data_IF_428311607083
#
_entry.id   IF_428311607083
#
_cell.length_a   1.000
_cell.length_b   1.000
_cell.length_c   1.000
_cell.angle_alpha   90.00
_cell.angle_beta   90.00
_cell.angle_gamma   90.00
#
_symmetry.space_group_name_H-M   'P 1'
#
loop_
_entity.id
_entity.type
_entity.pdbx_description
1 polymer ?
#
# COMPACT_ATOMS: atom_id res chain seq x y z
N UNK A 1 7.98 33.70 25.87
CA UNK A 1 7.66 32.87 25.53
C UNK A 1 6.71 32.59 24.21
N UNK A 2 7.20 32.72 23.15
CA UNK A 2 6.21 32.79 21.80
C UNK A 2 6.51 31.75 21.06
N UNK A 3 6.66 30.74 21.44
CA UNK A 3 6.52 29.32 20.68
C UNK A 3 5.07 28.89 20.64
N UNK A 4 4.72 29.62 19.49
CA UNK A 4 3.30 29.10 18.87
C UNK A 4 3.32 28.03 18.29
N UNK A 5 2.17 27.26 18.53
CA UNK A 5 1.99 26.36 17.78
C UNK A 5 2.13 25.99 16.58
N UNK A 6 2.82 24.78 15.84
CA UNK A 6 3.18 24.69 14.38
C UNK A 6 2.30 23.40 13.52
N UNK A 7 1.90 23.47 12.86
CA UNK A 7 1.09 21.77 12.25
C UNK A 7 2.05 21.98 10.89
N UNK A 8 2.80 20.85 10.31
CA UNK A 8 3.49 20.72 9.38
C UNK A 8 4.29 22.08 8.91
N UNK A 9 4.97 22.20 10.53
CA UNK A 9 5.98 23.91 9.90
C UNK A 9 4.94 25.12 9.69
N UNK A 10 3.76 25.04 9.71
CA UNK A 10 2.86 26.02 9.99
C UNK A 10 2.36 26.93 10.61
N UNK A 11 2.70 27.69 11.52
CA UNK A 11 2.11 28.49 12.52
C UNK A 11 0.59 28.84 12.76
N UNK A 12 0.00 28.23 13.85
CA UNK A 12 -1.22 28.24 14.30
C UNK A 12 -1.72 29.31 14.94
N UNK A 13 -2.79 30.56 13.91
CA UNK A 13 -2.73 31.93 14.21
C UNK A 13 -3.64 31.98 15.53
N UNK A 14 -4.99 31.48 15.61
CA UNK A 14 -5.45 31.10 16.31
C UNK A 14 -6.34 29.55 16.68
N UNK A 15 -5.79 29.28 17.83
CA UNK A 15 -5.92 27.90 18.48
C UNK A 15 -7.18 27.52 18.99
N UNK A 16 -7.64 26.32 19.19
CA UNK A 16 -8.80 26.05 20.10
C UNK A 16 -10.20 26.81 19.91
N UNK A 17 -10.68 26.89 18.70
CA UNK A 17 -12.17 27.73 18.46
C UNK A 17 -12.83 26.03 17.98
N UNK A 18 -14.04 26.50 19.09
CA UNK A 18 -14.86 25.45 19.24
C UNK A 18 -15.49 25.66 18.58
N UNK A 19 -15.99 24.59 17.61
CA UNK A 19 -17.19 23.97 16.87
C UNK A 19 -18.10 23.03 17.34
N UNK A 20 -19.33 22.59 16.43
CA UNK A 20 -20.40 21.70 17.34
C UNK A 20 -19.47 20.62 17.21
N UNK A 21 -18.98 19.69 16.54
CA UNK A 21 -18.34 18.62 16.63
C UNK A 21 -17.32 18.45 16.35
N UNK A 22 -15.99 19.57 17.30
CA UNK A 22 -15.32 19.28 17.17
C UNK A 22 -14.48 20.51 17.65
N UNK A 23 -12.86 21.11 17.60
CA UNK A 23 -11.98 22.46 17.68
C UNK A 23 -11.29 22.58 16.27
N UNK A 24 -11.45 23.37 15.64
CA UNK A 24 -10.46 23.81 14.91
C UNK A 24 -9.72 24.88 14.99
N UNK A 25 -8.46 24.85 14.30
CA UNK A 25 -7.17 25.77 14.15
C UNK A 25 -7.14 26.56 13.06
N UNK A 26 -6.75 27.50 12.89
CA UNK A 26 -6.31 28.64 12.14
C UNK A 26 -5.21 28.76 11.82
N UNK A 27 -4.55 28.00 10.55
CA UNK A 27 -3.15 28.05 10.48
C UNK A 27 -3.11 29.93 9.60
N UNK A 28 -1.58 29.99 9.90
CA UNK A 28 -1.23 31.31 8.87
C UNK A 28 -1.21 31.25 7.51
N UNK A 29 -1.37 29.91 6.80
CA UNK A 29 -1.25 29.41 5.83
C UNK A 29 -1.59 28.00 5.76
N UNK A 30 -1.74 27.75 3.91
CA UNK A 30 -2.12 26.46 3.68
C UNK A 30 -1.28 25.27 4.07
N UNK A 31 -1.29 24.62 4.28
CA UNK A 31 -0.50 23.35 4.39
C UNK A 31 -0.46 22.48 3.14
N UNK A 32 0.98 21.96 3.07
CA UNK A 32 1.17 21.18 1.51
C UNK A 32 0.60 19.84 1.87
N UNK A 33 -0.46 19.86 0.45
CA UNK A 33 -1.18 18.31 0.98
C UNK A 33 0.02 17.36 0.01
N UNK A 34 0.36 16.44 1.28
CA UNK A 34 1.21 15.31 1.29
C UNK A 34 0.40 14.05 1.11
N UNK A 35 0.22 13.27 -0.07
CA UNK A 35 -0.39 12.23 -0.81
C UNK A 35 0.51 10.79 0.32
N UNK A 36 -0.83 9.91 0.58
CA UNK A 36 0.02 8.72 1.16
C UNK A 36 0.63 7.92 0.26
N UNK A 37 1.62 6.63 0.77
CA UNK A 37 2.13 6.09 -0.95
C UNK A 37 1.15 5.40 -1.27
N UNK A 38 0.00 5.00 -1.09
CA UNK A 38 -0.48 4.66 -1.84
C UNK A 38 -1.80 5.43 -2.77
N UNK A 39 -1.63 6.67 -2.76
CA UNK A 39 -2.89 7.50 -3.63
C UNK A 39 -1.30 7.96 -4.44
N UNK A 40 -0.24 8.02 -4.33
CA UNK A 40 1.46 8.35 -4.90
C UNK A 40 1.71 7.62 -5.51
N UNK A 41 1.15 6.03 -5.77
CA UNK A 41 1.23 5.48 -6.64
C UNK A 41 0.49 5.65 -8.01
N UNK A 42 -0.39 6.42 -7.81
CA UNK A 42 -1.52 6.72 -9.01
C UNK A 42 -0.97 8.15 -9.78
N UNK A 43 0.16 8.99 -9.12
CA UNK A 43 0.55 10.36 -9.46
C UNK A 43 1.34 9.93 -11.06
N UNK A 44 1.05 11.51 -11.81
CA UNK A 44 1.60 11.20 -12.68
C UNK A 44 3.63 10.90 -12.91
N UNK A 45 3.93 10.23 -13.75
CA UNK A 45 5.30 9.90 -13.50
C UNK A 45 6.46 11.60 -14.07
N UNK A 46 5.78 12.72 -13.96
CA UNK A 46 6.55 13.86 -13.72
C UNK A 46 6.74 14.03 -12.48
N UNK A 47 5.88 13.62 -11.45
CA UNK A 47 5.81 14.16 -10.00
C UNK A 47 7.11 13.03 -9.27
N UNK A 48 7.95 11.84 -10.12
CA UNK A 48 8.80 11.17 -10.32
C UNK A 48 9.83 10.71 -10.82
N UNK A 49 10.54 12.86 -10.98
CA UNK A 49 11.69 12.79 -12.18
C UNK A 49 11.67 11.80 -13.56
N UNK A 50 10.47 11.67 -13.95
CA UNK A 50 9.71 10.63 -14.85
C UNK A 50 10.17 9.13 -15.39
N UNK A 51 10.73 8.43 -13.47
CA UNK A 51 10.32 6.86 -13.87
C UNK A 51 8.82 6.52 -13.59
N UNK A 52 8.54 5.81 -14.44
CA UNK A 52 7.32 5.00 -14.48
C UNK A 52 7.16 3.76 -13.28
N UNK A 53 5.82 3.81 -13.16
CA UNK A 53 5.90 2.78 -11.90
C UNK A 53 4.82 2.09 -12.45
N UNK A 54 3.89 2.57 -13.73
CA UNK A 54 2.41 1.88 -13.93
C UNK A 54 1.95 0.69 -13.57
N UNK A 55 3.29 -0.50 -14.03
CA UNK A 55 3.16 -1.94 -14.34
C UNK A 55 2.50 -2.41 -12.69
N UNK A 56 3.43 -1.99 -11.75
CA UNK A 56 2.69 -2.21 -10.57
C UNK A 56 1.59 -1.30 -10.13
N UNK A 57 1.69 -0.67 -10.03
CA UNK A 57 0.10 0.45 -9.68
C UNK A 57 -1.00 -0.21 -10.42
N UNK A 58 -1.42 -0.20 -11.59
CA UNK A 58 -1.86 -0.66 -12.60
C UNK A 58 -2.34 -2.15 -11.86
N UNK A 59 -1.54 -3.37 -11.65
CA UNK A 59 -1.61 -4.28 -11.14
C UNK A 59 -2.34 -4.13 -10.12
N UNK A 60 -2.20 -3.47 -8.79
CA UNK A 60 -2.75 -3.29 -7.65
C UNK A 60 -3.98 -2.47 -7.80
N UNK A 61 -4.21 -1.26 -8.57
CA UNK A 61 -5.37 -0.81 -8.55
C UNK A 61 -6.69 -1.55 -9.37
N UNK A 62 -6.03 -3.00 -10.09
CA UNK A 62 -7.02 -3.69 -10.84
C UNK A 62 -7.84 -4.41 -9.97
N UNK A 63 -6.81 -4.70 -8.51
CA UNK A 63 -7.88 -5.28 -7.45
C UNK A 63 -8.67 -4.49 -6.70
N UNK A 64 -9.07 -3.20 -6.80
CA UNK A 64 -10.28 -2.25 -6.05
C UNK A 64 -11.28 -2.81 -6.30
N UNK A 65 -11.98 -2.91 -5.01
CA UNK A 65 -14.03 -3.40 -5.77
C UNK A 65 -13.89 -2.47 -4.47
N UNK A 66 -15.39 -1.83 -5.28
CA UNK A 66 -16.26 -1.02 -4.73
C UNK A 66 -17.62 -1.46 -3.86
N UNK A 67 -17.43 -1.50 -2.58
CA UNK A 67 -18.93 -2.30 -2.31
C UNK A 67 -19.50 -0.96 -1.58
N UNK A 68 -20.77 -0.90 -1.09
CA UNK A 68 -21.83 -0.57 -0.06
C UNK A 68 -20.66 -0.55 1.54
N UNK A 69 -21.06 0.68 2.27
CA UNK A 69 -20.61 0.86 3.33
C UNK A 69 -21.99 1.05 4.25
N UNK A 70 -22.30 -0.73 4.63
CA UNK A 70 -23.96 -0.65 5.12
C UNK A 70 -23.60 -0.01 7.03
N UNK A 71 -22.47 0.27 7.81
CA UNK A 71 -22.35 1.05 8.47
C UNK A 71 -22.60 2.39 8.66
N UNK A 72 -22.53 3.09 7.32
CA UNK A 72 -22.09 4.41 6.78
C UNK A 72 -23.44 4.72 6.15
N UNK A 73 -23.82 3.55 5.18
CA UNK A 73 -25.13 3.88 4.36
C UNK A 73 -26.44 4.03 5.11
N UNK A 74 -27.42 4.42 4.86
CA UNK A 74 -29.14 4.91 5.42
C UNK A 74 -29.60 3.48 4.59
N UNK A 75 -30.11 2.64 5.66
CA UNK A 75 -30.76 1.42 5.79
C UNK A 75 -32.24 2.11 4.45
N UNK A 76 -32.62 1.47 3.61
CA UNK A 76 -33.87 0.98 3.45
C UNK A 76 -35.19 -0.12 3.58
N UNK A 77 -36.18 -0.08 2.89
CA UNK A 77 -36.79 -1.31 3.44
C UNK A 77 -35.81 -2.82 2.19
N UNK A 78 -36.76 -4.11 3.02
CA UNK A 78 -35.99 -5.26 2.31
C UNK A 78 -36.99 -4.95 1.01
N UNK A 79 -36.52 -5.39 0.11
CA UNK A 79 -37.47 -5.75 -1.34
C UNK A 79 -37.01 -6.96 -1.94
N UNK A 80 -37.47 -7.70 -1.92
CA UNK A 80 -37.62 -9.26 -2.81
C UNK A 80 -36.36 -9.78 -2.18
N UNK A 81 -36.14 -9.46 -0.55
CA UNK A 81 -35.27 -10.55 0.33
C UNK A 81 -33.59 -9.73 -0.12
N UNK A 82 -33.83 -8.17 -0.88
CA UNK A 82 -32.42 -8.03 -0.50
C UNK A 82 -32.76 -6.76 0.18
N UNK A 83 -31.31 -6.28 0.66
CA UNK A 83 -31.41 -4.88 1.54
C UNK A 83 -31.19 -3.70 0.53
N UNK A 84 -32.11 -2.58 0.45
CA UNK A 84 -31.77 -1.71 0.11
C UNK A 84 -31.89 -0.67 0.71
N UNK A 85 -31.02 0.27 0.04
CA UNK A 85 -30.47 2.05 0.46
C UNK A 85 -31.00 3.35 0.39
N UNK A 86 -31.64 3.92 1.34
CA UNK A 86 -31.96 5.37 1.20
C UNK A 86 -30.61 6.16 0.75
N UNK A 87 -29.99 6.39 1.28
CA UNK A 87 -28.22 6.75 1.17
C UNK A 87 -27.45 5.93 0.97
N UNK A 88 -26.64 5.56 0.25
CA UNK A 88 -25.43 4.77 -0.07
C UNK A 88 -24.11 5.40 0.08
N UNK A 89 -23.18 5.09 1.08
CA UNK A 89 -21.77 5.07 1.40
C UNK A 89 -21.09 4.01 0.27
N UNK A 90 -20.55 4.27 -0.23
CA UNK A 90 -18.93 3.46 -1.17
C UNK A 90 -17.80 3.67 -0.55
N UNK A 91 -17.34 2.20 -0.09
CA UNK A 91 -15.84 2.18 0.44
C UNK A 91 -15.02 1.68 -0.85
N UNK A 92 -14.05 1.87 -1.21
CA UNK A 92 -13.21 1.18 -1.75
C UNK A 92 -12.08 0.07 -1.35
N UNK A 93 -12.32 -1.52 -1.50
CA UNK A 93 -11.86 -2.53 -0.82
C UNK A 93 -10.43 -3.09 -2.02
N UNK A 94 -9.29 -3.23 -1.31
CA UNK A 94 -8.63 -3.95 -1.95
C UNK A 94 -8.02 -5.07 -1.37
N UNK A 95 -7.91 -6.20 -2.06
CA UNK A 95 -7.07 -7.16 -0.85
C UNK A 95 -5.39 -6.93 -0.65
N UNK A 96 -4.87 -6.36 -1.18
CA UNK A 96 -3.43 -5.91 -1.40
C UNK A 96 -3.24 -4.43 0.12
N UNK A 97 -3.86 -4.00 0.21
CA UNK A 97 -3.81 -3.01 1.50
C UNK A 97 -4.33 -4.14 2.78
N UNK A 98 -3.71 -5.12 2.99
CA UNK A 98 -3.49 -5.95 4.28
C UNK A 98 -2.28 -6.55 4.36
N UNK A 99 -1.75 -6.13 5.74
CA UNK A 99 0.03 -6.91 5.66
C UNK A 99 -0.68 -8.64 5.96
N UNK A 100 -1.46 -9.41 5.76
CA UNK A 100 -1.86 -10.63 6.40
C UNK A 100 -1.89 -11.45 4.25
N UNK A 101 -1.82 -10.35 3.08
CA UNK A 101 -1.85 -10.78 2.30
C UNK A 101 -1.34 -10.22 1.22
N UNK A 102 -0.75 -8.78 1.73
CA UNK A 102 -0.23 -8.03 0.65
C UNK A 102 0.72 -7.03 1.23
N UNK A 103 0.70 -5.20 0.50
CA UNK A 103 1.72 -4.52 0.78
C UNK A 103 1.40 -3.69 2.59
N UNK A 104 0.65 -4.28 3.12
CA UNK A 104 0.11 -3.48 4.60
C UNK A 104 -0.73 -2.15 4.24
N UNK A 105 -1.16 -1.53 5.08
CA UNK A 105 -2.14 -0.62 4.93
C UNK A 105 -1.36 0.87 4.59
N UNK A 106 -0.89 0.78 3.60
CA UNK A 106 -0.39 1.49 3.01
C UNK A 106 -1.09 3.24 2.77
N UNK A 107 -2.28 2.93 2.67
CA UNK A 107 -3.35 4.05 2.19
C UNK A 107 -3.73 4.65 3.61
N UNK A 108 -3.70 4.09 5.14
CA UNK A 108 -3.36 4.72 6.04
C UNK A 108 -2.34 5.67 6.45
N UNK A 109 -2.74 7.03 7.91
CA UNK A 109 -1.59 7.59 7.93
C UNK A 109 -1.79 7.26 9.32
N UNK A 110 -1.85 5.80 10.08
CA UNK A 110 -1.72 5.32 11.38
C UNK A 110 -0.59 4.68 11.72
N UNK A 111 0.22 4.20 10.36
CA UNK A 111 1.04 3.39 10.28
C UNK A 111 2.55 4.00 9.72
N UNK A 112 3.67 3.89 10.03
CA UNK A 112 4.95 4.52 8.77
C UNK A 112 5.35 3.51 8.04
N UNK A 113 5.77 3.72 6.86
CA UNK A 113 6.35 3.07 6.01
C UNK A 113 7.04 3.27 4.86
N UNK A 114 8.22 2.58 4.73
CA UNK A 114 8.50 2.34 3.32
C UNK A 114 8.34 1.89 2.21
N UNK A 115 8.15 1.83 1.11
CA UNK A 115 8.10 1.60 -0.07
C UNK A 115 9.23 1.29 -1.21
N UNK A 116 9.17 0.70 -1.24
CA UNK A 116 10.09 0.26 -2.78
C UNK A 116 9.70 -0.34 -4.36
N UNK A 117 9.23 0.71 -4.60
CA UNK A 117 8.35 0.64 -6.05
C UNK A 117 9.56 0.37 -7.40
N UNK A 118 9.45 -0.69 -8.11
CA UNK A 118 10.41 -0.86 -9.03
C UNK A 118 9.43 -0.01 -10.21
N UNK A 119 10.82 0.14 -11.15
CA UNK A 119 10.09 1.13 -12.77
C UNK A 119 9.53 -0.07 -13.05
N UNK A 120 8.97 0.24 -14.64
CA UNK A 120 8.23 -0.91 -15.38
C UNK A 120 9.00 -1.78 -15.85
N UNK A 121 10.37 -0.93 -16.03
CA UNK A 121 10.65 -2.18 -17.05
C UNK A 121 11.64 -2.97 -15.89
N UNK A 122 11.92 -2.98 -14.35
CA UNK A 122 12.40 -3.39 -13.60
C UNK A 122 11.05 -4.98 -13.01
N UNK A 123 9.65 -4.35 -13.25
CA UNK A 123 8.67 -5.05 -13.16
C UNK A 123 8.72 -6.45 -14.17
N UNK A 124 8.71 -5.57 -15.50
CA UNK A 124 9.00 -6.63 -17.11
C UNK A 124 10.22 -7.35 -16.49
N UNK A 125 10.89 -7.32 -16.33
CA UNK A 125 12.63 -8.38 -15.97
C UNK A 125 12.05 -9.08 -15.07
N UNK A 126 11.17 -9.03 -14.35
CA UNK A 126 11.27 -9.49 -13.33
C UNK A 126 10.69 -10.77 -13.56
N UNK A 127 9.00 -10.17 -13.84
CA UNK A 127 7.86 -11.30 -14.61
C UNK A 127 8.23 -11.69 -15.57
N UNK A 128 8.95 -11.48 -16.47
CA UNK A 128 9.78 -12.28 -17.58
C UNK A 128 10.46 -13.80 -17.17
N UNK A 129 11.52 -13.64 -15.66
CA UNK A 129 12.23 -14.16 -14.99
C UNK A 129 11.56 -15.50 -14.45
N UNK A 130 10.33 -14.70 -13.64
CA UNK A 130 9.67 -15.75 -12.92
C UNK A 130 8.99 -16.56 -13.57
N UNK A 131 8.04 -16.08 -14.98
CA UNK A 131 7.44 -16.94 -15.66
C UNK A 131 8.03 -18.35 -16.15
N UNK A 132 9.60 -17.96 -16.47
CA UNK A 132 10.17 -19.36 -16.38
C UNK A 132 10.59 -20.23 -15.48
N UNK A 133 10.25 -20.09 -13.85
CA UNK A 133 10.59 -20.86 -12.88
C UNK A 133 8.86 -20.95 -12.13
N UNK A 134 8.44 -20.45 -12.98
CA UNK A 134 6.39 -20.41 -12.22
C UNK A 134 5.61 -21.10 -13.35
N UNK A 135 6.33 -22.30 -14.03
CA UNK A 135 5.25 -23.30 -15.51
C UNK A 135 4.37 -23.74 -14.89
N UNK A 136 4.26 -24.25 -13.62
CA UNK A 136 3.02 -24.99 -13.62
C UNK A 136 2.80 -25.85 -14.57
N UNK A 137 3.50 -26.69 -15.05
CA UNK A 137 3.26 -27.60 -16.00
C UNK A 137 2.76 -28.71 -15.60
N UNK A 138 1.66 -29.15 -15.79
CA UNK A 138 0.71 -30.00 -15.01
C UNK A 138 1.06 -31.46 -15.38
N UNK A 139 1.72 -32.14 -16.23
CA UNK A 139 1.51 -33.00 -16.78
C UNK A 139 2.03 -34.25 -15.36
N UNK A 140 3.21 -33.69 -14.84
CA UNK A 140 3.57 -34.83 -13.88
C UNK A 140 2.89 -34.83 -12.42
N UNK A 141 2.07 -33.42 -12.15
CA UNK A 141 1.38 -33.27 -10.43
C UNK A 141 0.26 -33.14 -10.55
N UNK A 142 -0.61 -32.84 -11.53
CA UNK A 142 -2.20 -32.39 -11.79
C UNK A 142 -2.89 -33.45 -12.29
N UNK A 143 -4.65 -34.16 -11.53
CA UNK A 143 -4.67 -34.69 -13.06
C UNK A 143 -5.62 -33.88 -14.20
N UNK A 144 -5.08 -34.65 -14.94
CA UNK A 144 -5.88 -34.12 -16.38
C UNK A 144 -7.51 -33.19 -16.20
N UNK A 145 -7.57 -33.03 -15.05
CA UNK A 145 -9.01 -32.31 -14.97
C UNK A 145 -9.18 -31.05 -14.35
N UNK A 146 -7.67 -30.80 -14.47
CA UNK A 146 -7.41 -29.29 -13.97
C UNK A 146 -7.57 -28.30 -15.18
N UNK A 147 -8.60 -27.16 -15.09
CA UNK A 147 -9.37 -26.22 -16.29
C UNK A 147 -7.68 -25.22 -16.14
N UNK A 148 -7.54 -25.30 -17.26
CA UNK A 148 -6.57 -24.10 -17.82
C UNK A 148 -6.86 -22.55 -17.41
N UNK A 149 -7.86 -22.21 -16.98
CA UNK A 149 -7.67 -21.24 -16.84
C UNK A 149 -7.35 -20.85 -15.08
N UNK A 150 -7.47 -22.17 -14.31
CA UNK A 150 -6.85 -22.17 -12.75
C UNK A 150 -4.92 -21.89 -13.21
N UNK A 151 -5.01 -22.45 -14.20
CA UNK A 151 -3.09 -22.26 -14.05
C UNK A 151 -2.77 -21.42 -14.90
N UNK A 152 -3.63 -20.91 -15.59
CA UNK A 152 -3.32 -19.18 -15.90
C UNK A 152 -3.31 -17.88 -14.67
N UNK A 153 -4.59 -18.41 -14.00
CA UNK A 153 -4.55 -17.91 -12.26
C UNK A 153 -3.16 -17.93 -11.87
N UNK A 154 -3.04 -19.22 -11.51
CA UNK A 154 -1.96 -19.25 -10.90
C UNK A 154 -0.52 -19.02 -11.31
N UNK A 155 -0.29 -19.29 -12.08
CA UNK A 155 1.18 -18.40 -13.09
C UNK A 155 1.24 -17.00 -13.25
N UNK A 156 -0.32 -16.26 -13.48
CA UNK A 156 -0.62 -14.92 -12.79
C UNK A 156 -0.10 -14.47 -11.60
N UNK A 157 -0.75 -14.82 -10.49
CA UNK A 157 -0.79 -14.77 -9.27
C UNK A 157 0.48 -14.88 -8.60
N UNK A 158 0.81 -15.78 -8.69
CA UNK A 158 2.03 -16.62 -7.48
C UNK A 158 3.41 -15.71 -7.65
N UNK A 159 3.62 -15.28 -9.04
CA UNK A 159 5.02 -14.64 -8.92
C UNK A 159 4.68 -13.32 -8.44
N UNK A 160 3.51 -12.59 -8.85
CA UNK A 160 3.37 -10.91 -8.48
C UNK A 160 3.43 -11.51 -6.95
N UNK A 161 2.54 -11.95 -5.94
CA UNK A 161 2.67 -11.91 -4.49
C UNK A 161 3.72 -12.04 -4.28
N UNK A 162 4.94 -13.09 -4.65
CA UNK A 162 6.16 -13.09 -3.86
C UNK A 162 7.22 -11.94 -4.39
N UNK A 163 6.68 -11.07 -5.15
CA UNK A 163 7.50 -9.74 -5.62
C UNK A 163 6.80 -9.12 -4.48
N UNK A 164 5.46 -8.54 -4.60
CA UNK A 164 4.93 -7.56 -3.76
C UNK A 164 4.99 -7.63 -2.48
N UNK A 165 4.92 -8.79 -2.01
CA UNK A 165 5.25 -9.10 -0.55
C UNK A 165 6.31 -8.27 0.21
N UNK A 166 7.54 -8.21 -0.73
CA UNK A 166 8.40 -7.80 -0.17
C UNK A 166 9.12 -6.11 -0.36
N UNK A 167 7.78 -5.34 -1.14
CA UNK A 167 8.22 -4.22 -1.73
C UNK A 167 8.15 -2.84 -0.42
N UNK A 168 6.81 -3.16 0.93
CA UNK A 168 6.89 -2.68 1.50
C UNK A 168 7.44 -3.09 2.84
N UNK A 169 7.89 -2.06 3.63
CA UNK A 169 8.83 -2.11 5.04
C UNK A 169 7.95 -1.45 6.16
N UNK A 170 7.41 -2.04 7.72
CA UNK A 170 7.07 -0.96 8.38
C UNK A 170 7.97 -0.32 9.55
N UNK A 171 7.99 0.66 9.42
CA UNK A 171 8.75 1.48 10.57
C UNK A 171 8.33 1.20 12.22
N UNK A 172 9.07 0.80 12.69
CA UNK A 172 8.81 1.02 14.40
C UNK A 172 7.42 0.07 14.94
N UNK A 173 6.90 -0.45 14.38
CA UNK A 173 6.21 -1.62 14.92
C UNK A 173 6.94 -2.81 15.44
N UNK A 174 7.68 -3.08 15.23
CA UNK A 174 8.86 -4.47 15.21
C UNK A 174 9.73 -4.25 16.25
N UNK A 175 9.75 -3.53 17.31
CA UNK A 175 10.88 -3.26 18.07
C UNK A 175 11.07 -4.70 18.54
N UNK A 176 10.79 -5.65 18.78
CA UNK A 176 11.66 -6.88 19.34
C UNK A 176 12.60 -7.47 18.05
N UNK A 177 12.09 -7.26 17.01
CA UNK A 177 12.72 -8.14 15.47
C UNK A 177 13.84 -7.04 15.44
N UNK A 178 13.93 -5.70 15.74
CA UNK A 178 14.79 -4.50 15.57
C UNK A 178 15.89 -4.98 16.52
N UNK A 179 15.29 -4.79 18.21
CA UNK A 179 16.03 -5.00 19.11
C UNK A 179 17.13 -6.39 18.50
N UNK A 180 16.71 -7.41 18.07
CA UNK A 180 17.75 -8.69 17.60
C UNK A 180 18.52 -8.44 16.94
N UNK A 181 18.13 -7.92 15.45
CA UNK A 181 18.94 -7.52 14.41
C UNK A 181 18.96 -5.63 13.82
N UNK A 182 19.81 -4.97 14.21
CA UNK A 182 19.61 -3.39 14.32
C UNK A 182 19.83 -2.99 12.98
N UNK A 183 20.89 -3.70 12.31
CA UNK A 183 20.85 -2.96 10.65
C UNK A 183 19.84 -3.96 9.81
N UNK A 184 18.41 -4.58 10.57
CA UNK A 184 17.80 -4.88 9.39
C UNK A 184 16.45 -4.72 9.65
N UNK A 185 15.76 -4.92 9.12
CA UNK A 185 14.57 -4.28 8.44
C UNK A 185 13.20 -5.67 7.90
N UNK A 186 12.11 -5.51 8.45
CA UNK A 186 11.10 -6.65 8.11
C UNK A 186 9.88 -5.77 7.75
N UNK A 187 9.57 -7.10 6.31
CA UNK A 187 8.30 -6.78 5.21
C UNK A 187 7.31 -6.47 6.27
N UNK A 188 6.37 -5.83 5.82
CA UNK A 188 5.18 -4.96 6.30
C UNK A 188 3.89 -6.32 6.28
N UNK A 189 4.66 -7.01 5.25
CA UNK A 189 3.81 -8.60 5.16
C UNK A 189 4.10 -9.37 6.39
N UNK A 190 2.83 -10.26 6.81
CA UNK A 190 2.87 -10.68 7.78
C UNK A 190 2.72 -12.22 7.81
N UNK A 191 2.69 -13.03 6.40
CA UNK A 191 2.23 -14.31 6.08
C UNK A 191 3.44 -15.43 6.17
N UNK A 192 4.43 -14.62 6.65
CA UNK A 192 5.69 -15.59 6.15
C UNK A 192 5.95 -15.92 7.87
N UNK A 193 6.53 -17.20 7.96
CA UNK A 193 6.72 -18.26 9.41
C UNK A 193 8.15 -18.87 8.68
N UNK A 194 9.25 -18.77 9.27
CA UNK A 194 9.66 -17.51 10.53
C UNK A 194 9.82 -16.54 9.65
N UNK A 195 9.20 -15.35 10.37
CA UNK A 195 9.52 -13.88 9.60
C UNK A 195 10.91 -13.66 9.38
N UNK A 196 10.99 -13.47 7.82
CA UNK A 196 11.74 -12.76 6.90
C UNK A 196 12.16 -11.22 7.75
N UNK A 197 13.60 -11.22 7.28
CA UNK A 197 14.13 -10.41 7.62
C UNK A 197 15.40 -9.64 7.20
N UNK A 198 15.71 -8.65 6.16
CA UNK A 198 16.33 -8.20 5.34
C UNK A 198 17.72 -7.06 5.88
N UNK A 199 18.54 -7.47 5.39
CA UNK A 199 19.67 -6.74 5.83
C UNK A 199 19.35 -4.79 5.25
N UNK A 200 19.65 -4.04 6.51
CA UNK A 200 19.17 -2.26 5.32
C UNK A 200 20.09 -1.95 4.16
N UNK A 201 21.14 -2.29 4.41
CA UNK A 201 22.57 -2.52 3.20
C UNK A 201 21.94 -2.85 2.30
N UNK A 202 21.30 -3.42 1.86
CA UNK A 202 20.45 -4.08 0.93
C UNK A 202 19.62 -3.67 0.36
N UNK A 203 18.72 -2.47 1.00
CA UNK A 203 17.41 -1.79 0.44
C UNK A 203 18.11 -0.38 0.20
N UNK A 204 18.96 -0.27 0.83
CA UNK A 204 19.44 1.76 1.16
C UNK A 204 20.41 1.31 0.22
N UNK A 205 20.87 0.94 -1.25
CA UNK A 205 21.87 0.91 -1.47
C UNK A 205 21.78 2.16 -3.10
N UNK A 206 23.02 2.10 -3.86
CA UNK A 206 22.80 2.92 -5.03
C UNK A 206 21.84 3.02 -5.94
N UNK A 207 21.27 1.70 -5.83
CA UNK A 207 20.20 1.43 -6.89
C UNK A 207 18.60 1.95 -6.28
N UNK A 208 18.76 3.30 -5.68
CA UNK A 208 17.45 4.25 -5.08
C UNK A 208 17.80 5.45 -6.04
N UNK A 209 16.97 5.32 -7.01
CA UNK A 209 16.96 6.69 -7.88
C UNK A 209 16.07 7.67 -7.65
N UNK A 210 15.35 7.88 -6.82
CA UNK A 210 14.29 8.06 -6.38
C UNK A 210 13.65 8.16 -5.16
N UNK A 211 13.43 8.86 -4.11
CA UNK A 211 12.73 9.27 -2.72
C UNK A 211 12.67 10.59 -2.68
N UNK A 212 10.70 10.17 -2.06
CA UNK A 212 10.04 11.37 -1.56
C UNK A 212 9.55 11.30 0.06
N UNK A 213 8.79 11.99 0.49
CA UNK A 213 8.49 11.76 1.68
C UNK A 213 6.81 11.82 1.40
N UNK A 214 6.20 10.70 1.79
CA UNK A 214 4.96 10.93 2.20
C UNK A 214 4.07 10.98 3.50
N UNK A 215 2.56 11.29 3.39
CA UNK A 215 2.06 11.27 4.94
C UNK A 215 2.32 9.98 5.97
N UNK A 216 2.29 9.22 5.25
CA UNK A 216 2.26 8.12 6.05
C UNK A 216 3.82 7.34 5.65
N UNK A 217 5.22 7.76 5.64
CA UNK A 217 6.08 7.16 5.34
C UNK A 217 7.13 7.98 4.12
N UNK A 218 7.76 6.60 3.81
CA UNK A 218 8.81 7.17 2.45
C UNK A 218 8.62 6.19 1.18
N UNK A 219 8.30 6.69 -0.31
CA UNK A 219 8.51 6.32 -1.19
C UNK A 219 9.66 6.52 -2.17
N UNK A 220 10.24 5.17 -2.64
CA UNK A 220 11.62 5.21 -3.31
C UNK A 220 11.50 3.91 -4.30
N UNK A 221 11.97 4.52 -5.80
CA UNK A 221 12.07 3.97 -6.63
C UNK A 221 13.86 3.39 -7.03
#
# INVERSE_FOLDING_TARGET
YSDGYEFDNVRIVEPNIRAWNGIVHKLEAPVEYKHSIWEFLAVDSEEMDGYKVDSLANYLYSFNVREVDEYQSVLGPVVNGEQTYLDSVFVVNNKWLNPNSGVGYIDLEDSIYTMYVPTNDVWNEYMALADSYFKYDCDAFMPATLDTTIIDSLRNYYPRINFIKYLTYSEGERKYIEAKHPDSISPAYLGDYPRKVFPKSQLENEHVVFEKQMSNGLFKI
#
